data_IF_912297699410
#
_entry.id   IF_912297699410
#
_cell.length_a   1.000
_cell.length_b   1.000
_cell.length_c   1.000
_cell.angle_alpha   90.00
_cell.angle_beta   90.00
_cell.angle_gamma   90.00
#
_symmetry.space_group_name_H-M   'P 1'
#
loop_
_entity.id
_entity.type
_entity.pdbx_description
1 polymer ?
#
# COMPACT_ATOMS: atom_id res chain seq x y z
N UNK A 1 3.84 -15.34 -10.02
CA UNK A 1 4.54 -14.98 -9.50
C UNK A 1 4.62 -13.47 -9.71
N UNK A 2 5.26 -12.90 -10.66
CA UNK A 2 5.17 -11.40 -12.08
C UNK A 2 3.89 -10.57 -11.73
N UNK A 3 3.04 -11.35 -12.27
CA UNK A 3 1.82 -10.70 -11.94
C UNK A 3 1.34 -9.92 -10.89
N UNK A 4 1.58 -10.66 -9.63
CA UNK A 4 1.25 -10.40 -8.06
C UNK A 4 2.07 -9.33 -7.79
N UNK A 5 3.54 -9.34 -8.33
CA UNK A 5 4.64 -8.18 -7.76
C UNK A 5 4.55 -7.30 -8.36
N UNK A 6 4.35 -7.27 -9.48
CA UNK A 6 3.55 -6.03 -10.16
C UNK A 6 2.69 -5.51 -9.51
N UNK A 7 1.71 -6.17 -9.03
CA UNK A 7 -0.02 -5.54 -8.50
C UNK A 7 0.93 -4.74 -7.24
N UNK A 8 1.61 -5.40 -6.65
CA UNK A 8 1.89 -4.96 -4.67
C UNK A 8 2.58 -3.45 -5.28
N UNK A 9 3.97 -3.47 -6.41
CA UNK A 9 4.53 -2.67 -6.49
C UNK A 9 3.84 -0.99 -7.34
N UNK A 10 2.69 -1.59 -8.02
CA UNK A 10 1.52 -0.76 -8.68
C UNK A 10 0.80 -0.06 -7.04
N UNK A 11 0.03 -0.76 -6.16
CA UNK A 11 -0.36 -0.38 -4.87
C UNK A 11 0.52 0.96 -4.16
N UNK A 12 1.74 -0.17 -4.10
CA UNK A 12 2.74 1.10 -3.42
C UNK A 12 2.77 2.44 -3.75
N UNK A 13 3.28 2.42 -4.82
CA UNK A 13 3.47 3.61 -6.18
C UNK A 13 2.14 4.63 -6.03
N UNK A 14 1.12 4.07 -6.18
CA UNK A 14 -0.45 4.86 -5.53
C UNK A 14 -0.47 5.59 -4.58
N UNK A 15 0.34 4.29 -3.26
CA UNK A 15 -0.02 5.13 -1.64
C UNK A 15 1.30 6.01 -1.90
N UNK A 16 2.28 6.09 -2.40
CA UNK A 16 3.16 7.63 -2.32
C UNK A 16 2.53 8.58 -3.20
N UNK A 17 1.69 8.51 -4.17
CA UNK A 17 1.55 9.72 -4.72
C UNK A 17 0.00 9.85 -4.05
N UNK A 18 -0.93 9.47 -3.78
CA UNK A 18 -1.56 9.42 -2.94
C UNK A 18 -1.13 10.27 -1.38
N UNK A 19 0.10 10.18 -0.89
CA UNK A 19 0.50 10.36 0.38
C UNK A 19 1.21 12.55 -0.08
N UNK A 20 1.84 11.85 -0.81
CA UNK A 20 2.33 13.14 -1.45
C UNK A 20 1.45 14.08 -1.64
N UNK A 21 0.07 13.77 -2.71
CA UNK A 21 -0.85 15.01 -2.83
C UNK A 21 -1.62 15.48 -1.45
N UNK A 22 -1.83 14.23 -0.57
CA UNK A 22 -2.22 15.29 0.42
C UNK A 22 -1.37 15.75 1.28
N UNK A 23 0.16 15.83 1.40
CA UNK A 23 0.73 16.83 1.87
C UNK A 23 1.20 18.03 1.17
N UNK A 24 0.75 18.05 -0.42
CA UNK A 24 1.13 19.59 -1.04
C UNK A 24 -0.62 19.94 -1.44
N UNK A 25 -1.82 19.44 -0.75
CA UNK A 25 -3.13 19.85 -0.45
C UNK A 25 -3.04 20.53 0.03
N UNK A 26 -4.01 21.81 0.03
CA UNK A 26 -4.90 22.22 1.43
C UNK A 26 -6.27 21.45 1.87
N UNK A 27 -6.14 20.08 2.07
CA UNK A 27 -7.01 19.16 2.86
C UNK A 27 -7.49 19.66 4.50
N UNK A 28 -8.66 19.70 4.11
CA UNK A 28 -9.28 19.80 5.63
C UNK A 28 -9.00 18.82 6.63
N UNK A 29 -8.72 18.99 7.57
CA UNK A 29 -7.94 18.15 9.20
C UNK A 29 -8.87 16.18 9.03
N UNK A 30 -10.24 16.61 8.92
CA UNK A 30 -11.21 15.58 8.99
C UNK A 30 -11.12 14.52 7.95
N UNK A 31 -10.67 15.45 6.61
CA UNK A 31 -10.22 14.27 5.09
C UNK A 31 -8.86 14.00 5.33
N UNK A 32 -8.20 14.88 5.55
CA UNK A 32 -6.39 14.65 6.04
C UNK A 32 -6.67 13.27 6.42
N UNK A 33 -6.94 12.97 7.96
CA UNK A 33 -7.40 12.13 9.18
C UNK A 33 -8.07 10.75 7.68
N UNK A 34 -8.84 11.04 7.30
CA UNK A 34 -9.58 10.05 6.47
C UNK A 34 -8.50 9.45 5.85
N UNK A 35 -7.84 10.04 4.85
CA UNK A 35 -6.86 9.75 3.73
C UNK A 35 -5.88 8.54 4.28
N UNK A 36 -5.21 9.54 5.31
CA UNK A 36 -4.13 8.23 6.32
C UNK A 36 -4.53 7.26 6.79
N UNK A 37 -5.89 7.21 7.13
CA UNK A 37 -6.76 6.10 8.09
C UNK A 37 -6.97 5.09 6.63
N UNK A 38 -6.96 5.44 4.98
CA UNK A 38 -7.08 4.86 4.01
C UNK A 38 -6.06 4.46 3.89
N UNK A 39 -4.62 5.05 3.94
CA UNK A 39 -3.53 4.96 3.29
C UNK A 39 -2.64 3.66 4.56
N UNK A 40 -3.21 3.63 5.68
CA UNK A 40 -2.29 2.61 6.47
C UNK A 40 -3.43 1.34 6.17
N UNK A 41 -4.49 1.56 6.39
CA UNK A 41 -5.03 0.29 5.60
C UNK A 41 -4.62 -0.34 4.47
N UNK A 42 -4.85 0.44 3.37
CA UNK A 42 -4.07 -0.38 2.15
C UNK A 42 -2.37 -0.95 2.17
N UNK A 43 -1.64 0.14 3.04
CA UNK A 43 -0.48 -0.32 3.40
C UNK A 43 -0.62 -1.94 4.26
N UNK A 44 -1.14 -1.88 5.12
CA UNK A 44 -1.20 -3.33 5.91
C UNK A 44 -1.98 -4.40 5.18
N UNK A 45 -2.88 -4.22 4.17
CA UNK A 45 -3.51 -5.07 3.32
C UNK A 45 -1.96 -5.74 1.99
N UNK A 46 -1.24 -4.60 1.93
CA UNK A 46 -0.24 -5.02 1.18
C UNK A 46 0.91 -5.42 1.70
N UNK A 47 1.39 -4.63 3.22
CA UNK A 47 2.31 -5.57 3.88
C UNK A 47 2.04 -7.30 4.16
N UNK A 48 0.62 -7.80 4.44
CA UNK A 48 0.24 -8.88 4.28
C UNK A 48 0.17 -10.13 3.11
N UNK A 49 -0.18 -9.24 2.15
CA UNK A 49 0.05 -9.65 0.99
C UNK A 49 1.11 -9.95 0.48
N UNK A 50 2.35 -9.16 0.69
CA UNK A 50 3.81 -9.46 0.56
C UNK A 50 4.26 -10.29 1.40
N UNK A 51 4.14 -10.90 2.75
CA UNK A 51 4.34 -11.41 3.48
C UNK A 51 3.49 -13.09 3.43
N UNK A 52 2.46 -13.46 2.85
CA UNK A 52 1.61 -14.61 2.58
C UNK A 52 3.02 -14.78 1.11
N UNK A 53 3.41 -13.91 0.45
CA UNK A 53 4.59 -14.28 -0.62
C UNK A 53 5.56 -15.12 -0.21
N UNK A 54 6.55 -14.75 0.56
CA UNK A 54 7.48 -15.11 1.62
C UNK A 54 7.04 -16.42 2.00
N UNK A 55 6.42 -16.41 2.57
CA UNK A 55 6.02 -17.51 3.50
C UNK A 55 5.64 -18.78 2.18
N UNK A 56 4.87 -18.52 0.82
CA UNK A 56 4.75 -19.87 -0.19
C UNK A 56 5.68 -20.13 -0.49
N UNK A 57 7.03 -19.55 -1.36
CA UNK A 57 8.26 -19.60 -1.42
C UNK A 57 9.06 -20.70 -0.88
N UNK A 58 9.05 -20.48 0.21
CA UNK A 58 10.09 -21.30 1.21
C UNK A 58 9.56 -23.08 1.20
N UNK A 59 8.34 -23.60 0.55
CA UNK A 59 7.70 -24.76 1.09
C UNK A 59 8.33 -25.58 -0.36
N UNK A 60 8.55 -24.54 -1.30
CA UNK A 60 9.13 -25.51 -2.86
C UNK A 60 10.46 -25.72 -2.96
N UNK A 61 11.55 -25.68 -1.63
CA UNK A 61 12.92 -26.04 -2.04
C UNK A 61 13.38 -27.22 -1.33
#
# INVERSE_FOLDING_TARGET
>A
MRELTNKSASIACELAALLMVVEECDVDQVERENLISLARRVSDQLAASMVEQNSTGVLNG
#
